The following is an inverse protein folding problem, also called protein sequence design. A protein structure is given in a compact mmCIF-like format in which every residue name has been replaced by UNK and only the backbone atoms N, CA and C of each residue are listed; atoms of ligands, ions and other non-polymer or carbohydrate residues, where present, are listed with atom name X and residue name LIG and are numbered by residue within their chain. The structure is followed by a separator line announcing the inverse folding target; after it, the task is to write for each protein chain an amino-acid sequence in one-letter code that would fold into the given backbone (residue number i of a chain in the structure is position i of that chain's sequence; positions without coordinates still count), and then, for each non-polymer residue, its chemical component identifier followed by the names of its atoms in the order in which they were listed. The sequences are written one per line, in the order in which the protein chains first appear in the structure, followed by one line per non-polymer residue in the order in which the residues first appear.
data_IF_748928230414
#
_entry.id   IF_748928230414
#
_cell.length_a   1.000
_cell.length_b   1.000
_cell.length_c   1.000
_cell.angle_alpha   90.00
_cell.angle_beta   90.00
_cell.angle_gamma   90.00
#
_symmetry.space_group_name_H-M   'P 1'
#
loop_
_entity.id
_entity.type
_entity.pdbx_description
1 polymer ?
#
# COMPACT_ATOMS: atom_id res chain seq x y z
N UNK A 1 9.81 13.85 -1.43
CA UNK A 1 9.85 12.43 -1.66
C UNK A 1 10.63 11.50 -0.61
N UNK A 2 10.40 10.71 0.26
CA UNK A 2 11.56 10.58 1.30
C UNK A 2 11.99 9.03 0.72
N UNK A 3 13.16 8.75 0.47
CA UNK A 3 13.80 7.88 -0.09
C UNK A 3 13.40 6.00 0.98
N UNK A 4 12.43 6.48 1.96
CA UNK A 4 12.15 5.09 2.53
C UNK A 4 11.47 4.26 2.23
N UNK A 5 11.59 3.15 1.56
CA UNK A 5 11.15 1.92 1.01
C UNK A 5 9.47 1.75 2.02
N UNK A 6 8.71 2.31 1.41
CA UNK A 6 7.25 1.48 1.88
C UNK A 6 6.53 0.10 1.96
N UNK A 7 7.15 -0.68 1.16
CA UNK A 7 6.66 -1.82 1.34
C UNK A 7 8.15 -3.11 0.86
N UNK A 8 8.39 -3.95 1.26
CA UNK A 8 9.30 -4.68 0.98
C UNK A 8 8.47 -6.51 0.48
N UNK A 9 8.57 -6.82 -0.78
CA UNK A 9 8.07 -8.52 -1.00
C UNK A 9 9.37 -9.15 -0.97
N UNK A 10 9.44 -10.48 -0.60
CA UNK A 10 10.73 -11.63 -0.74
C UNK A 10 9.86 -12.96 -1.28
N UNK A 11 10.33 -13.11 -2.28
CA UNK A 11 10.70 -14.88 -2.78
C UNK A 11 10.80 -15.88 -1.67
N UNK A 12 9.98 -17.17 -2.17
CA UNK A 12 9.86 -17.94 -1.25
C UNK A 12 11.26 -18.83 -0.94
N UNK A 13 12.27 -18.53 -1.41
CA UNK A 13 13.93 -19.68 -1.81
C UNK A 13 14.31 -18.49 -3.04
N UNK A 14 15.47 -18.73 -2.76
CA UNK A 14 16.90 -18.75 -4.11
C UNK A 14 16.23 -19.34 -4.68
N UNK A 15 17.20 -18.93 -6.16
CA UNK A 15 16.91 -19.39 -7.36
C UNK A 15 15.41 -18.94 -7.83
N UNK A 16 14.66 -19.00 -7.01
CA UNK A 16 12.95 -18.79 -7.82
C UNK A 16 13.03 -17.69 -8.53
N UNK A 17 13.65 -16.86 -9.00
CA UNK A 17 13.90 -15.49 -9.50
C UNK A 17 12.12 -14.90 -9.10
N UNK A 18 11.80 -14.79 -8.05
CA UNK A 18 10.70 -13.75 -8.10
C UNK A 18 11.10 -12.17 -7.91
N UNK A 19 9.91 -11.59 -8.75
CA UNK A 19 10.54 -10.52 -9.09
C UNK A 19 11.21 -10.19 -10.03
N UNK A 20 11.60 -11.15 -10.74
CA UNK A 20 11.54 -11.16 -12.05
C UNK A 20 11.56 -10.82 -13.56
N UNK A 21 9.72 -10.46 -13.17
CA UNK A 21 8.79 -10.93 -14.43
C UNK A 21 7.74 -9.54 -13.33
N UNK A 22 7.55 -8.67 -13.90
CA UNK A 22 6.32 -7.77 -13.31
C UNK A 22 5.29 -6.87 -14.17
N UNK A 23 4.32 -7.03 -14.37
CA UNK A 23 3.26 -6.19 -15.18
C UNK A 23 1.98 -5.36 -14.05
N UNK A 24 1.62 -4.36 -14.87
CA UNK A 24 0.63 -3.98 -14.40
C UNK A 24 -0.71 -4.76 -14.87
N UNK A 25 -1.51 -5.58 -13.89
CA UNK A 25 -2.74 -6.25 -14.03
C UNK A 25 -4.43 -5.14 -14.75
N UNK A 26 -4.28 -4.09 -14.07
CA UNK A 26 -5.78 -3.58 -14.00
C UNK A 26 -6.56 -3.61 -12.56
N UNK A 27 -7.73 -3.70 -12.65
CA UNK A 27 -8.64 -4.23 -11.41
C UNK A 27 -9.12 -5.70 -11.73
N UNK A 28 -8.77 -6.45 -11.00
CA UNK A 28 -9.29 -8.10 -11.42
C UNK A 28 -9.97 -8.32 -10.41
N UNK A 29 -10.22 -7.90 -9.58
CA UNK A 29 -10.95 -7.89 -8.29
C UNK A 29 -12.13 -7.31 -8.46
N UNK A 30 -12.22 -6.13 -9.09
CA UNK A 30 -13.53 -5.18 -9.19
C UNK A 30 -13.78 -4.08 -8.01
N UNK A 31 -12.71 -3.94 -7.14
CA UNK A 31 -12.57 -3.33 -5.64
C UNK A 31 -11.83 -1.71 -6.03
N UNK A 32 -12.02 -1.60 -7.48
CA UNK A 32 -11.42 0.07 -7.60
C UNK A 32 -9.93 0.44 -7.70
N UNK A 33 -9.19 -1.17 -7.41
CA UNK A 33 -7.98 -0.26 -7.43
C UNK A 33 -7.14 -1.12 -8.34
N UNK A 34 -5.62 -0.78 -9.15
CA UNK A 34 -5.03 -1.52 -9.63
C UNK A 34 -4.07 -2.57 -9.36
N UNK A 35 -4.33 -3.80 -9.33
CA UNK A 35 -3.52 -4.90 -9.14
C UNK A 35 -2.37 -4.99 -9.57
N UNK A 36 -1.32 -6.27 -9.56
CA UNK A 36 -0.07 -6.66 -9.79
C UNK A 36 -0.18 -7.51 -10.01
N UNK A 37 0.53 -8.13 -11.40
CA UNK A 37 1.12 -9.74 -11.34
C UNK A 37 2.33 -9.25 -11.33
N UNK A 38 3.20 -11.02 -10.84
CA UNK A 38 4.26 -10.81 -10.49
C UNK A 38 4.83 -12.33 -10.71
N UNK A 39 6.03 -12.60 -11.40
CA UNK A 39 6.25 -14.33 -11.75
C UNK A 39 7.26 -14.37 -10.85
N UNK A 40 7.61 -15.64 -10.48
CA UNK A 40 8.79 -16.33 -10.62
C UNK A 40 9.24 -17.57 -11.50
N UNK A 41 9.41 -17.09 -12.02
CA UNK A 41 9.52 -18.44 -13.09
C UNK A 41 10.57 -19.87 -13.03
N UNK A 42 11.28 -19.71 -12.43
CA UNK A 42 12.46 -20.77 -11.50
C UNK A 42 11.72 -21.39 -10.80
N UNK A 43 10.36 -20.86 -9.78
CA UNK A 43 9.83 -21.59 -8.73
C UNK A 43 9.44 -23.43 -9.76
N UNK A 44 9.69 -24.07 -8.27
CA UNK A 44 9.84 -25.68 -8.79
C UNK A 44 10.43 -25.99 -10.10
N UNK A 45 11.19 -25.01 -10.73
CA UNK A 45 11.20 -26.00 -12.54
C UNK A 45 10.17 -25.01 -13.22
N UNK A 46 9.09 -25.09 -12.94
CA UNK A 46 7.21 -24.88 -13.58
C UNK A 46 6.75 -23.46 -13.40
N UNK A 47 7.71 -22.75 -12.58
CA UNK A 47 7.10 -21.30 -12.50
C UNK A 47 6.23 -20.96 -11.93
N UNK A 48 5.53 -19.80 -11.17
CA UNK A 48 4.56 -19.62 -10.23
C UNK A 48 4.40 -17.82 -10.16
N UNK A 49 3.21 -18.00 -10.72
CA UNK A 49 2.50 -16.44 -11.09
C UNK A 49 1.83 -15.98 -9.42
N UNK A 50 1.76 -14.89 -9.11
CA UNK A 50 1.55 -13.48 -7.87
C UNK A 50 0.55 -13.06 -8.32
N UNK A 51 -1.07 -12.76 -7.71
CA UNK A 51 -1.33 -11.79 -7.93
C UNK A 51 -1.78 -10.97 -6.56
N UNK A 52 -0.98 -9.64 -6.42
CA UNK A 52 -1.01 -8.55 -5.81
C UNK A 52 -2.03 -7.83 -5.63
N UNK A 53 -3.28 -7.92 -4.77
CA UNK A 53 -4.71 -6.96 -4.75
C UNK A 53 -4.10 -5.71 -4.33
N UNK A 54 -4.08 -4.90 -5.15
CA UNK A 54 -4.50 -3.47 -4.99
C UNK A 54 -5.66 -2.85 -3.90
N UNK A 55 -5.10 -2.04 -2.95
CA UNK A 55 -5.79 -1.43 -1.93
C UNK A 55 -5.96 -0.24 -1.72
N UNK A 56 -6.88 0.41 -0.91
CA UNK A 56 -6.52 1.72 -0.58
C UNK A 56 -5.51 1.66 0.70
N UNK A 57 -4.65 2.87 0.52
CA UNK A 57 -3.57 2.82 1.50
C UNK A 57 -3.86 3.76 2.72
N UNK A 58 -4.31 2.65 4.01
CA UNK A 58 -5.02 3.32 4.95
C UNK A 58 -3.67 4.12 5.66
N UNK A 59 -3.43 5.37 4.98
CA UNK A 59 -3.04 6.16 5.66
C UNK A 59 -3.76 7.13 6.71
N UNK A 60 -3.92 6.63 7.55
CA UNK A 60 -5.10 7.47 9.26
C UNK A 60 -3.47 8.31 9.01
N UNK A 61 -3.58 9.49 9.04
CA UNK A 61 -2.88 10.93 9.61
C UNK A 61 -2.97 10.63 11.30
N UNK A 62 -2.11 10.09 11.91
CA UNK A 62 -1.57 10.18 13.09
C UNK A 62 -1.24 11.23 13.59
N UNK A 63 -2.11 12.09 14.04
CA UNK A 63 -1.73 13.48 14.84
C UNK A 63 -1.32 13.62 15.96
N UNK A 64 0.40 13.21 15.94
CA UNK A 64 1.25 12.93 17.01
C UNK A 64 0.86 14.81 18.33
N UNK A 65 0.79 16.07 17.03
CA UNK A 65 0.60 17.14 18.32
C UNK A 65 -0.30 17.84 17.98
N UNK A 66 -1.76 18.15 18.78
CA UNK A 66 -2.17 19.64 19.02
C UNK A 66 -1.82 20.34 19.32
N UNK A 67 -1.04 21.36 19.31
CA UNK A 67 -0.77 22.58 20.32
C UNK A 67 -1.93 23.18 21.12
N UNK A 68 -2.42 23.28 22.28
CA UNK A 68 -3.53 23.57 23.01
C UNK A 68 -3.57 25.07 22.99
N UNK A 69 -4.43 25.64 23.02
CA UNK A 69 -4.15 27.13 23.24
C UNK A 69 -4.15 27.68 24.82
N UNK A 70 -3.57 28.05 24.84
CA UNK A 70 -2.96 28.97 26.10
C UNK A 70 -4.08 29.17 26.61
N UNK A 71 -5.01 28.73 28.24
CA UNK A 71 -6.08 29.78 28.74
C UNK A 71 -7.72 28.81 28.51
N UNK A 72 -7.63 27.97 27.32
CA UNK A 72 -8.77 27.69 26.84
C UNK A 72 -9.36 26.37 27.96
N UNK A 73 -10.40 26.01 28.34
CA UNK A 73 -10.59 25.09 29.29
C UNK A 73 -10.59 23.85 28.18
N UNK A 74 -10.19 23.05 27.91
CA UNK A 74 -9.75 21.90 26.94
C UNK A 74 -10.59 21.78 26.05
N UNK A 75 -11.09 23.22 24.64
CA UNK A 75 -11.99 22.32 24.00
C UNK A 75 -11.20 20.93 23.29
N UNK A 76 -12.12 20.44 22.84
CA UNK A 76 -12.12 19.22 22.12
C UNK A 76 -12.52 19.56 20.48
N UNK A 77 -11.24 19.98 19.63
CA UNK A 77 -11.30 19.67 18.65
C UNK A 77 -11.91 18.96 17.26
N UNK A 78 -12.67 18.35 17.12
CA UNK A 78 -13.28 17.81 16.19
C UNK A 78 -12.56 17.71 14.59
N UNK A 79 -11.83 17.53 14.35
CA UNK A 79 -10.72 17.00 12.77
C UNK A 79 -11.48 16.12 11.91
N UNK A 80 -12.20 16.54 11.01
CA UNK A 80 -12.78 15.96 9.92
C UNK A 80 -11.80 15.89 9.27
N UNK A 81 -10.91 14.59 8.63
CA UNK A 81 -10.61 15.11 7.07
C UNK A 81 -11.67 14.18 6.29
N UNK A 82 -11.35 15.38 4.63
CA UNK A 82 -12.30 14.64 3.56
C UNK A 82 -11.02 15.03 2.68
N UNK A 83 -11.31 13.81 1.76
CA UNK A 83 -10.63 13.26 0.36
C UNK A 83 -11.14 13.66 -0.33
N UNK A 84 -10.15 15.14 -1.36
CA UNK A 84 -10.76 16.11 -2.09
C UNK A 84 -10.23 14.83 -3.65
N UNK A 85 -11.37 14.06 -3.74
CA UNK A 85 -11.10 13.71 -5.25
C UNK A 85 -11.91 12.43 -5.74
N UNK A 86 -12.95 12.47 -4.85
CA UNK A 86 -14.04 11.11 -5.49
C UNK A 86 -15.20 11.72 -5.50
N UNK A 87 -14.85 12.04 -6.94
CA UNK A 87 -16.49 12.38 -7.77
C UNK A 87 -16.86 11.10 -8.50
#
# INVERSE_FOLDING_TARGET
MNNAVDMTMTGEAAINYFSQIVCTAGDLNGDGYSDMIVGAPSYATLGRTYIYLGSAISAKPILNYVKDVPDDQGGKVNIKWARSGLT
#
